data_IF_586551859763
#
_entry.id   IF_586551859763
#
_cell.length_a   1.000
_cell.length_b   1.000
_cell.length_c   1.000
_cell.angle_alpha   90.00
_cell.angle_beta   90.00
_cell.angle_gamma   90.00
#
_symmetry.space_group_name_H-M   'P 1'
#
loop_
_entity.id
_entity.type
_entity.pdbx_description
1 polymer ?
#
# COMPACT_ATOMS: atom_id res chain seq x y z
N UNK A 1 1.08 12.78 -16.32
CA UNK A 1 1.48 13.03 -14.50
C UNK A 1 3.06 12.25 -14.36
N UNK A 2 3.41 12.28 -13.56
CA UNK A 2 4.50 11.81 -13.10
C UNK A 2 4.40 9.76 -12.46
N UNK A 3 4.30 9.02 -12.61
CA UNK A 3 4.16 7.98 -12.25
C UNK A 3 5.15 7.21 -11.40
N UNK A 4 4.99 6.52 -10.37
CA UNK A 4 5.75 5.91 -9.28
C UNK A 4 5.98 4.53 -9.49
N UNK A 5 5.78 3.34 -10.08
CA UNK A 5 5.17 1.95 -9.77
C UNK A 5 5.94 1.43 -8.82
N UNK A 6 5.41 0.89 -6.99
CA UNK A 6 5.56 0.28 -6.24
C UNK A 6 5.59 -1.20 -6.59
N UNK A 7 5.00 -1.62 -7.29
CA UNK A 7 4.25 -2.84 -7.42
C UNK A 7 5.48 -3.64 -7.19
N UNK A 8 5.04 -4.85 -6.10
CA UNK A 8 6.05 -6.22 -5.87
C UNK A 8 5.21 -7.18 -7.48
N UNK A 9 6.08 -8.00 -7.33
CA UNK A 9 6.26 -9.27 -8.46
C UNK A 9 6.06 -8.97 -9.74
N UNK A 10 6.47 -7.71 -10.54
CA UNK A 10 6.40 -7.21 -11.70
C UNK A 10 7.87 -7.56 -12.62
N UNK A 11 7.59 -8.02 -14.07
CA UNK A 11 8.58 -8.44 -14.79
C UNK A 11 9.53 -6.73 -15.59
N UNK A 12 10.84 -7.14 -15.58
CA UNK A 12 11.13 -5.91 -16.29
C UNK A 12 10.47 -5.06 -17.35
N UNK A 13 9.30 -5.20 -18.04
CA UNK A 13 8.50 -5.05 -18.28
C UNK A 13 7.19 -4.10 -17.84
N UNK A 14 7.16 -4.59 -16.68
CA UNK A 14 5.79 -3.60 -15.69
C UNK A 14 4.94 -4.62 -15.96
N UNK A 15 4.80 -6.24 -16.31
CA UNK A 15 4.03 -7.20 -16.78
C UNK A 15 3.61 -8.20 -15.49
N UNK A 16 2.69 -8.49 -15.51
CA UNK A 16 2.45 -9.62 -14.14
C UNK A 16 2.04 -10.90 -14.68
N UNK A 17 3.27 -11.27 -14.89
CA UNK A 17 3.00 -12.67 -15.44
C UNK A 17 2.35 -13.81 -14.27
N UNK A 18 1.87 -15.07 -15.33
CA UNK A 18 0.87 -15.77 -14.18
C UNK A 18 1.83 -16.33 -13.13
N UNK A 19 2.97 -16.64 -13.19
CA UNK A 19 3.60 -16.99 -12.20
C UNK A 19 3.32 -16.12 -10.71
N UNK A 20 3.49 -14.68 -10.89
CA UNK A 20 3.35 -13.68 -10.17
C UNK A 20 1.91 -13.67 -9.70
N UNK A 21 1.08 -13.69 -10.91
CA UNK A 21 -0.63 -13.86 -10.54
C UNK A 21 -0.76 -14.91 -9.54
N UNK A 22 -0.32 -15.97 -9.47
CA UNK A 22 -0.45 -16.80 -8.33
C UNK A 22 0.30 -16.74 -6.83
N UNK A 23 1.32 -16.43 -7.10
CA UNK A 23 2.30 -15.73 -5.78
C UNK A 23 1.38 -14.84 -5.30
N UNK A 24 1.67 -13.64 -6.00
CA UNK A 24 0.44 -12.16 -5.39
C UNK A 24 -1.50 -12.71 -4.75
N UNK A 25 -1.74 -13.31 -5.64
CA UNK A 25 -2.96 -14.29 -4.73
C UNK A 25 -2.83 -15.02 -3.68
N UNK A 26 -1.69 -15.67 -3.29
CA UNK A 26 -1.22 -16.61 -2.12
C UNK A 26 -0.85 -15.30 -1.06
N UNK A 27 -0.05 -14.58 -1.53
CA UNK A 27 0.51 -13.69 -0.03
C UNK A 27 -0.32 -12.58 -0.70
N UNK A 28 -1.37 -11.42 -0.78
CA UNK A 28 -2.44 -10.46 -0.45
C UNK A 28 -3.10 -10.84 -1.15
N UNK A 29 -3.82 -12.04 -1.14
CA UNK A 29 -5.79 -12.70 -1.42
C UNK A 29 -5.92 -12.21 -3.08
N UNK A 30 -7.50 -13.16 -2.75
CA UNK A 30 -7.84 -13.02 -4.06
C UNK A 30 -8.48 -12.05 -5.15
N UNK A 31 -8.44 -10.74 -4.30
CA UNK A 31 -8.54 -9.55 -4.82
C UNK A 31 -7.65 -8.93 -5.06
N UNK A 32 -6.51 -9.27 -4.79
CA UNK A 32 -5.31 -8.56 -5.56
C UNK A 32 -5.08 -8.37 -7.04
N UNK A 33 -4.87 -9.45 -7.42
CA UNK A 33 -5.44 -9.14 -9.57
C UNK A 33 -6.11 -8.38 -10.05
N UNK A 34 -7.26 -8.47 -9.46
CA UNK A 34 -8.25 -7.82 -9.73
C UNK A 34 -8.42 -6.34 -9.57
N UNK A 35 -8.05 -5.81 -8.16
CA UNK A 35 -7.46 -4.77 -7.81
C UNK A 35 -6.79 -4.29 -8.59
N UNK A 36 -5.40 -4.38 -9.43
CA UNK A 36 -4.22 -4.23 -9.93
C UNK A 36 -4.52 -3.71 -11.27
N UNK A 37 -5.98 -4.58 -11.79
CA UNK A 37 -6.39 -4.33 -13.06
C UNK A 37 -6.75 -2.98 -12.85
N UNK A 38 -8.20 -2.87 -12.26
CA UNK A 38 -8.70 -1.53 -11.74
C UNK A 38 -8.11 -0.47 -11.39
N UNK A 39 -6.87 -0.78 -11.02
CA UNK A 39 -5.67 0.49 -10.40
C UNK A 39 -5.24 1.07 -12.16
N UNK A 40 -5.20 0.04 -13.06
CA UNK A 40 -4.57 0.56 -14.21
C UNK A 40 -5.54 0.92 -15.07
N UNK A 41 -6.79 0.66 -14.84
CA UNK A 41 -7.73 1.45 -15.86
C UNK A 41 -7.81 3.19 -15.19
N UNK A 42 -8.08 3.16 -13.87
CA UNK A 42 -8.22 4.49 -13.36
C UNK A 42 -7.16 5.04 -13.52
N UNK A 43 -5.70 4.26 -13.09
CA UNK A 43 -4.18 5.52 -13.70
C UNK A 43 -4.29 5.77 -15.00
N UNK A 44 -4.61 4.96 -16.16
CA UNK A 44 -4.42 5.26 -17.49
C UNK A 44 -5.85 6.11 -17.98
N UNK A 45 -6.58 6.44 -17.21
CA UNK A 45 -7.52 7.66 -17.11
C UNK A 45 -6.82 8.69 -16.77
N UNK A 46 -6.59 8.89 -15.52
CA UNK A 46 -5.84 9.85 -14.69
C UNK A 46 -4.62 10.38 -15.24
N UNK A 47 -3.70 9.73 -15.84
CA UNK A 47 -2.09 10.28 -16.57
C UNK A 47 -3.12 10.84 -18.00
N UNK A 48 -3.96 10.63 -18.61
CA UNK A 48 -4.26 11.23 -19.77
C UNK A 48 -5.44 12.56 -19.14
N UNK A 49 -5.27 12.86 -18.30
CA UNK A 49 -6.53 13.76 -18.13
C UNK A 49 -5.41 14.90 -17.03
N UNK A 50 -4.96 14.31 -16.20
CA UNK A 50 -3.78 15.15 -15.38
C UNK A 50 -2.51 15.70 -15.86
N UNK A 51 -1.65 16.58 -16.05
CA UNK A 51 -0.42 17.34 -16.42
C UNK A 51 0.53 17.37 -15.62
N UNK A 52 1.45 18.45 -16.42
CA UNK A 52 2.55 18.02 -14.94
C UNK A 52 2.15 18.86 -13.88
N UNK A 53 3.10 18.46 -12.81
CA UNK A 53 2.49 18.82 -11.48
C UNK A 53 1.79 18.17 -10.59
N UNK A 54 1.65 16.96 -11.13
CA UNK A 54 1.01 15.71 -10.48
C UNK A 54 1.79 14.61 -10.52
N UNK A 55 2.12 14.15 -9.20
CA UNK A 55 2.99 12.76 -9.26
C UNK A 55 1.62 11.33 -8.48
N UNK A 56 1.99 10.47 -9.20
CA UNK A 56 1.17 9.36 -8.55
C UNK A 56 2.02 7.97 -7.75
N UNK A 57 1.85 7.80 -7.01
CA UNK A 57 2.66 6.60 -6.33
C UNK A 57 1.37 5.29 -6.09
N UNK A 58 2.24 4.48 -6.94
CA UNK A 58 1.33 3.19 -7.04
C UNK A 58 1.82 1.98 -5.64
N UNK A 59 1.03 1.33 -5.06
CA UNK A 59 1.10 -0.12 -4.11
C UNK A 59 2.44 0.33 -3.37
N UNK A 60 2.56 1.54 -2.70
CA UNK A 60 3.30 2.01 -1.89
C UNK A 60 3.38 1.07 -0.48
N UNK A 61 4.24 0.00 -0.11
CA UNK A 61 4.22 -0.24 1.36
C UNK A 61 4.86 0.46 2.53
N UNK A 62 3.99 0.86 2.86
CA UNK A 62 4.78 1.56 4.35
C UNK A 62 5.85 0.93 5.02
N UNK A 63 7.08 1.82 5.16
CA UNK A 63 8.12 1.37 5.82
C UNK A 63 7.78 1.36 7.36
N UNK A 64 8.10 -0.17 7.86
CA UNK A 64 7.97 -0.51 9.33
C UNK A 64 6.24 -1.11 9.68
N UNK A 65 5.53 -1.30 8.25
CA UNK A 65 4.54 -2.29 8.62
C UNK A 65 4.08 -3.21 6.93
N UNK A 66 3.24 -3.98 6.62
CA UNK A 66 2.79 -4.67 6.05
C UNK A 66 1.94 -3.90 4.81
N UNK A 67 1.53 -2.78 5.48
CA UNK A 67 0.50 -2.12 4.85
C UNK A 67 0.16 -1.39 3.50
N UNK A 68 0.06 -1.58 2.83
CA UNK A 68 -0.01 -1.69 1.53
C UNK A 68 -0.81 -0.78 1.04
N UNK A 69 -0.57 1.09 0.18
CA UNK A 69 -1.34 2.47 -0.03
C UNK A 69 -1.43 1.95 -1.29
N UNK A 70 -2.87 1.65 -2.30
CA UNK A 70 -3.01 0.94 -3.17
C UNK A 70 -2.29 2.42 -4.83
N UNK A 71 -2.71 3.62 -4.44
CA UNK A 71 -2.53 4.29 -4.76
C UNK A 71 -2.49 6.06 -4.29
N UNK A 72 -1.29 6.53 -3.86
CA UNK A 72 -1.06 7.87 -3.23
C UNK A 72 -1.22 8.89 -4.71
N UNK A 73 -2.23 10.07 -4.69
CA UNK A 73 -2.25 10.47 -5.69
C UNK A 73 -1.79 12.38 -5.18
N UNK A 74 -0.55 12.95 -5.47
CA UNK A 74 0.20 14.27 -5.28
C UNK A 74 0.16 15.29 -6.08
N UNK A 75 -1.20 16.52 -6.12
CA UNK A 75 -1.33 17.27 -6.90
C UNK A 75 -1.42 18.57 -5.81
N UNK A 76 -1.44 19.93 -6.74
CA UNK A 76 -1.33 21.20 -6.46
C UNK A 76 -1.90 21.83 -4.87
N UNK A 77 -3.28 21.28 -4.46
CA UNK A 77 -4.22 21.42 -3.55
C UNK A 77 -4.53 20.58 -2.95
N UNK A 78 -3.88 19.32 -2.93
CA UNK A 78 -4.82 18.16 -2.53
C UNK A 78 -3.57 16.79 -2.70
N UNK A 79 -3.82 15.82 -1.57
CA UNK A 79 -3.16 14.55 -1.63
C UNK A 79 -4.25 13.49 -1.18
N UNK A 80 -4.24 12.52 -2.35
CA UNK A 80 -5.37 11.81 -2.26
C UNK A 80 -4.94 10.30 -1.81
N UNK A 81 -5.64 9.65 -1.21
CA UNK A 81 -5.20 8.01 -1.43
C UNK A 81 -6.78 7.35 -1.84
N UNK A 82 -6.16 7.18 -2.90
CA UNK A 82 -7.59 6.60 -3.44
C UNK A 82 -7.26 4.69 -3.80
N UNK A 83 -8.04 4.47 -3.74
CA UNK A 83 -9.03 3.00 -3.70
C UNK A 83 -9.24 2.61 -4.90
N UNK A 84 -9.12 1.73 -6.25
CA UNK A 84 -9.40 1.33 -7.44
C UNK A 84 -10.02 0.09 -7.33
N UNK A 85 -11.69 -0.29 -7.31
CA UNK A 85 -11.58 -1.44 -7.37
C UNK A 85 -12.69 -2.07 -8.46
N UNK A 86 -12.69 -3.01 -8.98
CA UNK A 86 -13.09 -3.66 -10.13
C UNK A 86 -15.25 -4.13 -9.88
N UNK A 87 -15.67 -3.46 -8.67
CA UNK A 87 -17.13 -4.32 -8.12
C UNK A 87 -17.58 -3.89 -9.66
N UNK A 88 -19.20 -4.70 -9.76
CA UNK A 88 -20.28 -4.32 -10.56
C UNK A 88 -21.44 -4.70 -9.82
N UNK A 89 -22.64 -4.01 -10.37
CA UNK A 89 -23.93 -4.15 -9.36
C UNK A 89 -24.34 -2.83 -8.80
N UNK A 90 -25.41 -3.30 -7.94
CA UNK A 90 -25.56 -1.71 -7.16
C UNK A 90 -25.88 -1.82 -5.46
N UNK A 91 -24.57 -0.42 -5.37
CA UNK A 91 -24.16 -0.36 -4.12
C UNK A 91 -24.71 0.94 -3.00
N UNK A 92 -24.89 1.14 -2.01
CA UNK A 92 -25.32 2.53 -1.47
C UNK A 92 -23.64 2.40 -0.43
N UNK A 93 -23.07 4.06 -0.50
CA UNK A 93 -22.17 4.31 0.35
C UNK A 93 -22.98 4.77 1.43
N UNK A 94 -22.83 4.83 2.30
CA UNK A 94 -23.85 5.74 3.57
C UNK A 94 -22.88 5.62 4.68
N UNK A 95 -22.37 6.74 5.15
CA UNK A 95 -21.68 7.21 5.99
C UNK A 95 -20.67 6.56 6.03
N UNK A 96 -20.24 5.43 7.02
CA UNK A 96 -18.72 4.67 6.78
C UNK A 96 -19.45 3.13 6.32
N UNK A 97 -20.56 2.81 5.95
CA UNK A 97 -20.96 1.70 5.17
C UNK A 97 -20.80 1.58 4.21
N UNK A 98 -21.16 0.65 3.79
CA UNK A 98 -21.10 0.02 2.15
C UNK A 98 -21.48 -1.36 2.15
N UNK A 99 -22.85 -1.03 1.36
CA UNK A 99 -24.31 -1.79 1.51
C UNK A 99 -23.81 -1.98 0.17
N UNK A 100 -24.61 -3.21 -0.33
CA UNK A 100 -24.73 -4.08 -1.41
C UNK A 100 -26.25 -4.03 -1.88
N UNK A 101 -26.96 -3.68 -2.27
CA UNK A 101 -28.57 -3.31 -2.88
C UNK A 101 -28.54 -4.59 -3.68
N UNK A 102 -29.32 -5.26 -3.02
CA UNK A 102 -30.58 -6.98 -3.17
C UNK A 102 -31.39 -6.47 -4.23
N UNK A 103 -32.18 -7.28 -5.02
CA UNK A 103 -33.07 -7.44 -5.76
C UNK A 103 -34.20 -6.50 -5.37
N UNK A 104 -34.83 -6.18 -4.28
CA UNK A 104 -35.92 -5.96 -3.77
C UNK A 104 -35.25 -4.32 -3.22
N UNK A 105 -34.48 -3.95 -3.46
CA UNK A 105 -33.50 -2.51 -3.28
C UNK A 105 -33.33 -2.14 -1.83
N UNK A 106 -33.50 -3.56 -0.96
CA UNK A 106 -32.75 -3.27 0.21
C UNK A 106 -31.36 -3.22 0.56
N UNK A 107 -31.07 -2.74 1.01
CA UNK A 107 -29.43 -2.36 1.60
C UNK A 107 -29.20 -3.38 2.14
N UNK A 108 -28.17 -4.50 2.21
CA UNK A 108 -27.21 -5.09 2.96
C UNK A 108 -26.00 -5.39 2.75
N UNK A 109 -25.40 -5.12 4.08
CA UNK A 109 -23.58 -5.13 4.56
C UNK A 109 -22.68 -6.15 3.36
N UNK A 110 -22.38 -4.61 2.16
CA UNK A 110 -21.59 -5.40 1.50
C UNK A 110 -20.26 -7.09 2.41
N UNK A 111 -19.35 -8.18 1.26
CA UNK A 111 -18.89 -8.79 2.47
C UNK A 111 -17.16 -8.04 2.71
N UNK A 112 -16.83 -7.12 1.94
CA UNK A 112 -15.91 -6.21 2.48
C UNK A 112 -16.35 -4.50 2.46
N UNK A 113 -16.58 -4.02 3.34
CA UNK A 113 -16.72 -2.64 3.35
C UNK A 113 -15.46 -1.88 2.99
N UNK A 114 -15.67 -1.52 1.96
CA UNK A 114 -14.64 -0.76 1.07
C UNK A 114 -14.70 0.95 1.53
N UNK A 115 -15.69 1.26 2.30
CA UNK A 115 -15.62 2.86 2.78
C UNK A 115 -15.16 3.06 4.04
N UNK A 116 -14.75 2.05 4.76
CA UNK A 116 -14.24 2.11 6.01
C UNK A 116 -12.75 1.42 5.84
N UNK A 117 -12.40 0.61 4.90
CA UNK A 117 -10.91 0.35 4.36
C UNK A 117 -10.72 1.63 4.00
N UNK A 118 -11.05 2.60 2.99
CA UNK A 118 -9.94 3.48 2.48
C UNK A 118 -9.94 4.53 3.42
N UNK A 119 -11.04 4.81 3.90
CA UNK A 119 -10.89 5.91 5.13
C UNK A 119 -9.60 5.51 6.36
N UNK A 120 -9.38 4.21 6.70
CA UNK A 120 -8.35 3.76 7.51
C UNK A 120 -7.31 3.82 6.79
N UNK A 121 -7.12 3.47 5.24
CA UNK A 121 -6.04 3.50 4.74
C UNK A 121 -4.80 5.22 4.88
N UNK A 122 -6.15 5.88 3.76
CA UNK A 122 -5.89 7.31 4.39
C UNK A 122 -4.91 7.92 5.91
N UNK A 123 -6.10 7.20 7.00
CA UNK A 123 -5.57 8.26 8.45
C UNK A 123 -4.15 7.04 8.60
N UNK A 124 -4.05 5.61 8.33
CA UNK A 124 -2.84 4.86 8.54
C UNK A 124 -1.46 5.71 8.14
N UNK A 125 -1.78 6.43 6.69
CA UNK A 125 -1.22 6.88 5.50
C UNK A 125 -0.74 8.37 6.38
N UNK A 126 -1.61 9.44 6.88
CA UNK A 126 -1.59 10.36 7.67
C UNK A 126 -0.91 10.44 8.73
N UNK A 127 -0.57 8.88 9.71
CA UNK A 127 -0.03 8.71 10.59
C UNK A 127 1.62 8.86 10.62
N UNK A 128 1.66 7.76 8.97
CA UNK A 128 2.74 7.61 8.44
C UNK A 128 3.28 8.75 8.18
N UNK A 129 3.15 9.90 7.68
CA UNK A 129 3.77 11.43 7.55
C UNK A 129 3.92 11.73 8.67
N UNK A 130 3.11 11.88 9.92
CA UNK A 130 3.42 12.26 11.23
C UNK A 130 4.97 11.96 11.63
N UNK A 131 4.84 10.44 11.55
CA UNK A 131 5.79 9.65 12.27
C UNK A 131 7.15 10.02 11.71
N UNK A 132 7.21 10.28 10.17
CA UNK A 132 8.55 10.69 9.34
C UNK A 132 8.46 12.38 9.45
N UNK A 133 8.01 13.02 10.34
CA UNK A 133 8.19 14.55 10.08
C UNK A 133 7.86 15.46 8.67
N UNK A 134 6.95 14.52 8.00
CA UNK A 134 5.98 14.78 7.06
C UNK A 134 5.56 15.74 6.95
N UNK A 135 5.42 17.29 6.71
CA UNK A 135 4.53 18.04 7.21
C UNK A 135 3.29 18.25 5.74
N UNK A 136 2.18 17.91 5.93
CA UNK A 136 1.43 18.19 4.87
C UNK A 136 0.36 19.57 4.99
N UNK A 137 0.53 20.85 4.19
CA UNK A 137 -0.45 21.70 4.68
C UNK A 137 -1.37 21.51 4.00
N UNK A 138 -2.00 20.76 3.38
CA UNK A 138 -3.44 19.76 2.67
C UNK A 138 -3.76 18.77 3.21
N UNK A 139 -5.39 18.52 3.47
CA UNK A 139 -5.51 17.73 3.96
C UNK A 139 -5.47 16.46 2.76
N UNK A 140 -4.97 15.56 3.53
CA UNK A 140 -5.72 13.70 2.31
C UNK A 140 -6.73 12.95 2.66
N UNK A 141 -7.38 13.26 1.72
CA UNK A 141 -8.80 12.15 1.14
C UNK A 141 -8.64 10.91 0.75
N UNK A 142 -9.53 10.25 1.64
CA UNK A 142 -9.82 9.03 1.14
C UNK A 142 -10.97 8.66 -0.36
N UNK A 143 -10.42 8.40 -1.53
CA UNK A 143 -10.91 7.84 -2.81
C UNK A 143 -11.40 6.62 -2.90
N UNK A 144 -12.53 6.21 -3.35
CA UNK A 144 -12.83 5.05 -3.47
C UNK A 144 -13.56 5.21 -5.09
N UNK A 145 -12.98 4.56 -5.76
CA UNK A 145 -13.34 4.65 -7.41
C UNK A 145 -13.52 3.42 -7.99
N UNK A 146 -14.83 2.96 -8.47
CA UNK A 146 -15.23 1.71 -9.04
C UNK A 146 -14.76 1.64 -10.57
N UNK A 147 -13.60 1.00 -11.09
CA UNK A 147 -13.20 1.13 -12.40
C UNK A 147 -14.35 0.33 -13.21
N UNK A 148 -15.57 -0.43 -12.50
CA UNK A 148 -16.09 -1.28 -13.95
C UNK A 148 -17.34 -0.40 -13.95
N UNK A 149 -17.80 0.54 -15.16
CA UNK A 149 -18.83 1.24 -15.83
C UNK A 149 -19.87 0.52 -15.20
N UNK A 150 -20.34 -1.01 -14.89
CA UNK A 150 -21.67 -1.56 -14.31
C UNK A 150 -21.90 -1.41 -12.87
N UNK A 151 -20.77 -0.52 -12.15
CA UNK A 151 -21.51 -0.50 -10.88
C UNK A 151 -22.03 0.95 -10.95
N UNK A 152 -23.13 0.67 -10.09
CA UNK A 152 -24.37 1.88 -9.86
C UNK A 152 -23.87 2.36 -7.92
N UNK A 153 -24.23 3.67 -7.80
CA UNK A 153 -23.54 3.40 -6.36
C UNK A 153 -24.09 4.82 -5.91
N UNK A 154 -24.88 4.63 -4.91
CA UNK A 154 -25.74 6.05 -4.84
C UNK A 154 -24.82 6.30 -2.98
N UNK A 155 -25.10 7.50 -2.66
CA UNK A 155 -23.84 8.10 -2.22
C UNK A 155 -24.93 9.18 -1.13
N UNK A 156 -24.65 8.38 0.31
CA UNK A 156 -25.69 9.09 1.02
C UNK A 156 -24.48 9.50 2.55
N UNK A 157 -23.91 10.91 2.49
CA UNK A 157 -23.20 11.66 3.21
C UNK A 157 -21.47 10.49 3.63
N UNK A 158 -20.74 10.03 2.29
CA UNK A 158 -19.99 8.53 2.85
C UNK A 158 -18.88 9.29 3.27
N UNK A 159 -18.00 8.76 3.93
CA UNK A 159 -16.79 8.87 4.77
C UNK A 159 -16.07 9.06 3.76
N UNK A 160 -16.00 8.68 2.64
CA UNK A 160 -14.87 9.13 1.47
C UNK A 160 -15.84 9.39 0.36
N UNK A 161 -14.51 9.80 -0.43
CA UNK A 161 -15.49 10.67 -1.88
C UNK A 161 -15.38 8.96 -2.81
N UNK A 162 -16.94 8.81 -3.03
CA UNK A 162 -16.92 7.98 -3.80
C UNK A 162 -17.45 8.01 -5.47
N UNK A 163 -16.82 7.57 -6.25
CA UNK A 163 -16.55 7.93 -7.61
C UNK A 163 -16.81 6.63 -8.35
N UNK A 164 -17.78 6.56 -9.62
CA UNK A 164 -17.98 5.66 -10.39
C UNK A 164 -16.64 5.55 -11.85
N UNK A 165 -16.64 5.11 -12.36
CA UNK A 165 -15.58 5.18 -13.61
C UNK A 165 -15.83 6.50 -14.63
N UNK A 166 -17.42 6.62 -15.14
CA UNK A 166 -17.84 8.09 -15.43
C UNK A 166 -17.23 9.29 -15.18
N UNK A 167 -17.03 9.43 -13.89
CA UNK A 167 -17.10 10.29 -12.48
C UNK A 167 -15.37 10.94 -12.56
N UNK A 168 -14.77 9.78 -13.11
CA UNK A 168 -13.11 10.20 -13.17
C UNK A 168 -12.85 11.59 -14.03
N UNK A 169 -13.19 11.77 -14.98
CA UNK A 169 -12.74 12.98 -15.63
C UNK A 169 -13.56 14.38 -14.93
N UNK A 170 -14.78 14.16 -14.01
CA UNK A 170 -15.00 15.21 -13.58
C UNK A 170 -14.08 15.15 -12.40
N UNK A 171 -13.53 14.59 -11.94
CA UNK A 171 -12.83 14.47 -10.21
C UNK A 171 -11.52 15.21 -11.06
N UNK A 172 -10.80 14.56 -12.09
CA UNK A 172 -9.83 15.20 -13.21
C UNK A 172 -9.49 16.12 -13.04
N UNK A 173 -11.24 17.01 -13.67
CA UNK A 173 -10.88 18.50 -13.11
C UNK A 173 -11.28 19.42 -12.32
N UNK A 174 -11.85 18.71 -11.43
CA UNK A 174 -11.87 19.52 -10.27
C UNK A 174 -10.46 19.55 -9.22
N UNK A 175 -9.59 18.43 -9.66
CA UNK A 175 -8.08 18.33 -9.24
C UNK A 175 -7.35 19.88 -9.86
N UNK A 176 -7.73 19.74 -11.00
CA UNK A 176 -6.63 21.21 -12.20
C UNK A 176 -7.17 22.16 -11.84
N UNK A 177 -8.33 22.58 -10.90
CA UNK A 177 -9.17 23.60 -10.25
C UNK A 177 -9.14 23.89 -9.39
N UNK A 178 -8.50 22.75 -8.88
CA UNK A 178 -8.51 23.60 -7.12
C UNK A 178 -6.82 24.46 -6.88
N UNK A 179 -7.00 25.42 -5.78
CA UNK A 179 -6.24 25.93 -5.18
C UNK A 179 -5.28 25.77 -5.49
N UNK A 180 -3.56 26.60 -6.09
CA UNK A 180 -2.67 25.53 -6.11
C UNK A 180 -2.01 26.18 -4.81
N UNK A 181 -1.42 25.38 -3.35
CA UNK A 181 -0.80 25.52 -2.32
C UNK A 181 0.57 24.97 -2.60
N UNK A 182 0.82 23.93 -2.71
CA UNK A 182 1.92 23.20 -3.31
C UNK A 182 2.84 23.96 -5.13
N UNK A 183 4.13 23.99 -5.07
CA UNK A 183 4.42 24.13 -6.23
C UNK A 183 4.94 22.91 -6.89
N UNK A 184 4.91 23.03 -8.22
CA UNK A 184 5.27 21.85 -8.69
C UNK A 184 6.55 20.86 -8.40
N UNK A 185 7.66 21.53 -7.84
CA UNK A 185 8.88 21.08 -7.62
C UNK A 185 8.74 21.03 -6.37
N UNK A 186 7.84 21.45 -5.27
CA UNK A 186 7.82 20.75 -3.91
C UNK A 186 6.81 19.66 -3.70
N UNK A 187 6.27 19.20 -4.73
CA UNK A 187 5.40 17.59 -4.87
C UNK A 187 6.64 16.90 -5.65
N UNK A 188 7.28 17.20 -6.70
CA UNK A 188 8.32 15.85 -7.02
C UNK A 188 9.70 15.57 -5.36
N UNK A 189 9.95 17.18 -4.96
CA UNK A 189 10.21 16.84 -3.20
C UNK A 189 9.44 16.08 -2.01
N UNK A 190 8.45 15.97 -2.27
CA UNK A 190 7.86 15.22 -1.03
C UNK A 190 7.06 14.40 -1.61
N UNK A 191 6.50 13.90 -3.08
CA UNK A 191 7.20 12.20 -3.49
C UNK A 191 8.79 11.36 -2.95
N UNK A 192 9.75 12.10 -3.06
CA UNK A 192 10.29 11.21 -3.12
C UNK A 192 10.63 11.49 -1.58
N UNK A 193 10.65 11.93 -0.51
CA UNK A 193 10.54 12.05 0.72
C UNK A 193 9.54 11.27 1.54
N UNK A 194 8.31 10.98 0.75
CA UNK A 194 7.40 9.91 1.03
C UNK A 194 7.98 8.26 0.95
N UNK A 195 8.89 8.33 -0.31
CA UNK A 195 9.39 6.96 -0.65
C UNK A 195 10.42 6.84 0.21
N UNK A 196 11.38 7.99 0.22
CA UNK A 196 12.52 7.60 1.18
C UNK A 196 12.58 8.75 2.46
N UNK A 197 11.76 8.36 3.21
CA UNK A 197 11.87 8.99 4.79
C UNK A 197 13.15 8.83 5.46
N UNK A 198 13.43 10.42 5.71
CA UNK A 198 14.80 10.63 6.36
C UNK A 198 14.88 9.92 7.37
N UNK A 199 16.15 8.75 7.93
CA UNK A 199 15.76 8.42 9.21
C UNK A 199 15.67 9.41 10.07
N UNK A 200 15.57 9.08 11.52
CA UNK A 200 15.26 10.04 12.89
C UNK A 200 16.57 9.98 12.92
N UNK A 201 16.94 11.03 13.15
CA UNK A 201 18.55 11.46 13.64
C UNK A 201 18.20 11.35 15.11
N UNK A 202 18.63 10.19 15.71
CA UNK A 202 18.36 10.21 17.16
C UNK A 202 19.03 11.52 17.99
N UNK A 203 18.65 12.70 18.08
CA UNK A 203 19.13 13.51 18.62
C UNK A 203 19.88 13.18 20.19
N UNK A 204 19.61 11.85 20.81
CA UNK A 204 19.62 11.57 22.20
C UNK A 204 20.68 11.03 21.85
N UNK A 205 21.54 10.64 21.03
CA UNK A 205 23.01 9.68 21.06
C UNK A 205 24.01 10.68 20.91
N UNK A 206 24.28 12.26 20.92
CA UNK A 206 24.99 12.82 20.25
C UNK A 206 25.20 14.31 21.77
N UNK A 207 24.33 14.14 22.91
CA UNK A 207 24.97 15.12 23.71
C UNK A 207 25.67 13.70 25.01
N UNK A 208 26.79 12.99 24.54
CA UNK A 208 27.95 12.75 25.94
C UNK A 208 29.04 12.78 25.09
N UNK A 209 30.21 13.39 25.53
CA UNK A 209 31.22 13.98 25.29
C UNK A 209 31.62 15.48 24.22
N UNK A 210 31.65 16.28 25.20
CA UNK A 210 32.46 17.14 24.72
C UNK A 210 33.12 18.31 25.60
N UNK A 211 33.07 17.99 27.02
CA UNK A 211 33.58 19.26 28.18
C UNK A 211 35.37 18.69 28.39
N UNK A 212 36.27 19.25 28.04
CA UNK A 212 37.69 18.77 28.58
C UNK A 212 38.33 19.43 30.27
N UNK A 213 37.12 19.96 30.73
CA UNK A 213 37.19 20.31 32.20
C UNK A 213 37.29 18.86 33.27
N UNK A 214 36.32 18.19 32.74
CA UNK A 214 36.07 17.27 33.95
C UNK A 214 36.29 16.06 34.06
N UNK A 215 37.45 15.92 33.65
CA UNK A 215 38.35 14.17 33.79
C UNK A 215 39.25 14.76 34.62
N UNK A 216 39.77 15.46 34.80
CA UNK A 216 41.22 16.17 35.85
C UNK A 216 40.50 15.64 37.23
N UNK A 217 39.44 16.38 37.21
CA UNK A 217 38.60 16.81 38.80
C UNK A 217 38.14 15.09 39.32
N UNK A 218 38.00 14.96 38.63
CA UNK A 218 37.48 13.40 38.96
C UNK A 218 38.46 12.16 39.08
N UNK A 219 39.76 12.32 38.80
CA UNK A 219 40.61 11.72 39.34
C UNK A 219 41.34 11.78 40.25
N UNK A 220 41.26 13.24 40.79
CA UNK A 220 41.95 13.66 41.60
C UNK A 220 40.91 13.53 42.74
N UNK A 221 39.49 13.42 42.93
CA UNK A 221 38.81 13.15 43.93
C UNK A 221 38.76 11.70 44.52
N UNK A 222 38.85 10.46 43.50
CA UNK A 222 39.20 8.97 43.23
C UNK A 222 40.74 8.88 44.62
N UNK A 223 41.17 9.43 44.68
CA UNK A 223 42.43 8.57 45.56
C UNK A 223 42.20 9.09 47.39
N UNK A 224 41.40 9.71 47.62
CA UNK A 224 40.97 10.12 48.94
C UNK A 224 39.84 9.52 50.30
N UNK A 225 39.28 8.14 49.56
CA UNK A 225 37.99 7.46 50.62
C UNK A 225 38.75 6.18 50.31
N UNK A 226 39.15 5.46 51.22
CA UNK A 226 39.21 4.28 52.14
C UNK A 226 37.93 4.28 52.79
N UNK A 227 37.22 3.29 52.50
CA UNK A 227 35.61 3.29 53.35
C UNK A 227 34.82 2.32 52.92
N UNK A 228 35.15 1.04 53.32
CA UNK A 228 34.34 0.01 53.68
C UNK A 228 32.71 0.08 52.69
N UNK A 229 32.43 -0.96 51.50
CA UNK A 229 31.34 -0.65 50.79
C UNK A 229 30.21 -1.58 52.05
N UNK A 230 28.73 -1.39 52.58
CA UNK A 230 27.85 -1.63 53.03
C UNK A 230 27.10 -3.89 52.55
N UNK A 231 27.27 -4.46 53.43
CA UNK A 231 26.47 -5.83 53.04
C UNK A 231 25.19 -5.82 51.84
N UNK A 232 24.61 -4.31 51.31
CA UNK A 232 23.36 -4.45 51.04
C UNK A 232 23.41 -4.24 49.10
N UNK A 233 25.02 -4.21 48.47
CA UNK A 233 24.92 -4.24 47.33
C UNK A 233 25.65 -4.94 46.50
N UNK A 234 25.12 -6.58 46.71
CA UNK A 234 25.47 -7.64 46.51
C UNK A 234 24.32 -8.12 45.02
N UNK A 235 24.27 -7.42 43.85
CA UNK A 235 23.92 -7.65 42.72
C UNK A 235 23.80 -9.04 42.30
N UNK A 236 22.86 -9.78 41.85
CA UNK A 236 22.53 -11.00 41.59
C UNK A 236 23.43 -11.38 40.55
N UNK A 237 24.41 -12.08 39.92
CA UNK A 237 24.70 -12.49 39.25
C UNK A 237 23.98 -12.63 37.85
N UNK A 238 23.59 -12.65 36.62
CA UNK A 238 23.14 -13.04 35.40
C UNK A 238 24.01 -13.37 34.80
N UNK A 239 24.57 -14.35 34.69
CA UNK A 239 25.35 -15.65 33.76
C UNK A 239 24.40 -16.33 33.42
N UNK A 240 23.55 -16.22 32.68
CA UNK A 240 22.64 -17.04 31.96
C UNK A 240 22.95 -17.34 29.83
N UNK A 241 23.71 -18.39 29.88
CA UNK A 241 23.53 -18.19 28.15
C UNK A 241 22.53 -18.03 27.29
N UNK A 242 22.17 -17.06 26.89
CA UNK A 242 21.30 -17.30 25.63
C UNK A 242 21.09 -18.81 25.00
N UNK A 243 19.81 -19.00 24.72
CA UNK A 243 20.00 -20.31 23.94
C UNK A 243 19.99 -20.44 22.56
N UNK A 244 20.78 -20.67 21.63
CA UNK A 244 20.98 -20.70 20.36
C UNK A 244 19.35 -21.12 19.33
N UNK A 245 19.52 -19.75 18.74
CA UNK A 245 17.96 -19.91 17.75
C UNK A 245 18.44 -21.34 17.25
N UNK A 246 17.60 -22.20 16.88
CA UNK A 246 17.58 -23.57 16.03
C UNK A 246 17.15 -23.38 15.09
N UNK A 247 18.45 -24.21 13.68
CA UNK A 247 17.81 -23.77 12.58
C UNK A 247 16.94 -24.22 12.03
N UNK A 248 15.59 -23.27 11.21
CA UNK A 248 14.81 -23.10 10.85
C UNK A 248 14.99 -24.44 9.22
N UNK A 249 14.41 -25.75 9.35
CA UNK A 249 14.40 -26.45 8.35
C UNK A 249 13.76 -25.96 7.36
N UNK A 250 14.29 -25.79 5.55
CA UNK A 250 13.30 -25.73 4.45
C UNK A 250 11.90 -25.98 4.69
N UNK A 251 10.73 -25.42 5.22
CA UNK A 251 9.39 -25.70 5.21
C UNK A 251 8.78 -26.03 3.91
N UNK A 252 9.00 -27.75 3.56
CA UNK A 252 8.19 -28.09 2.07
C UNK A 252 7.22 -27.45 2.14
N UNK A 253 6.76 -27.57 0.65
CA UNK A 253 5.10 -27.37 0.20
C UNK A 253 4.12 -27.69 1.02
N UNK A 254 3.12 -27.31 1.28
CA UNK A 254 2.06 -27.93 2.02
C UNK A 254 1.29 -28.64 1.33
N UNK A 255 0.86 -29.98 1.71
CA UNK A 255 -0.28 -30.70 0.67
C UNK A 255 -1.07 -29.92 0.53
N UNK A 256 -1.69 -29.08 0.72
CA UNK A 256 -2.69 -27.80 -0.10
C UNK A 256 -2.54 -27.29 -1.18
N UNK A 257 -0.94 -26.51 -0.76
CA UNK A 257 -0.46 -26.14 -2.21
C UNK A 257 -0.01 -26.90 -3.42
N UNK A 258 0.15 -28.04 -2.84
CA UNK A 258 0.45 -28.97 -4.17
C UNK A 258 -0.79 -29.06 -4.68
N UNK A 259 -1.84 -29.66 -4.07
CA UNK A 259 -3.19 -29.96 -4.60
C UNK A 259 -3.73 -28.32 -5.72
N UNK A 260 -3.31 -27.66 -5.17
CA UNK A 260 -4.14 -26.02 -5.40
C UNK A 260 -3.06 -25.78 -7.10
N UNK A 261 -1.97 -26.17 -6.97
CA UNK A 261 -0.88 -25.92 -8.28
C UNK A 261 -1.01 -27.07 -9.19
N UNK A 262 -1.38 -28.79 -8.57
CA UNK A 262 -1.95 -28.91 -9.77
C UNK A 262 -3.48 -28.89 -10.54
N UNK A 263 -4.35 -28.44 -9.65
CA UNK A 263 -6.03 -28.11 -10.16
C UNK A 263 -5.76 -27.31 -10.76
N UNK A 264 -5.03 -25.71 -10.52
CA UNK A 264 -4.60 -24.89 -11.71
C UNK A 264 -3.86 -25.47 -12.84
N UNK A 265 -3.08 -26.45 -12.91
CA UNK A 265 -2.35 -26.76 -14.06
C UNK A 265 -3.24 -27.40 -14.64
N UNK A 266 -3.96 -28.34 -13.95
CA UNK A 266 -4.90 -29.67 -15.27
C UNK A 266 -6.03 -28.20 -15.86
N UNK A 267 -6.47 -27.14 -15.26
CA UNK A 267 -7.22 -26.18 -15.58
C UNK A 267 -6.55 -25.37 -17.13
N UNK A 268 -5.40 -25.15 -16.60
CA UNK A 268 -4.25 -24.61 -17.62
C UNK A 268 -3.99 -25.74 -19.34
N UNK A 269 -4.13 -26.94 -18.94
CA UNK A 269 -3.52 -27.63 -20.06
C UNK A 269 -5.27 -27.89 -20.74
N UNK A 270 -6.51 -27.83 -20.20
CA UNK A 270 -8.21 -27.37 -20.51
C UNK A 270 -7.79 -26.72 -21.86
N UNK A 271 -7.35 -25.66 -21.77
CA UNK A 271 -7.29 -23.99 -21.88
C UNK A 271 -6.73 -24.07 -22.80
N UNK A 272 -5.54 -24.72 -23.06
CA UNK A 272 -4.76 -24.77 -24.31
C UNK A 272 -5.25 -25.84 -25.08
N UNK A 273 -5.76 -27.46 -24.63
CA UNK A 273 -6.23 -28.31 -24.99
C UNK A 273 -7.57 -27.39 -26.48
N UNK A 274 -8.47 -26.52 -25.72
CA UNK A 274 -9.56 -26.13 -26.22
C UNK A 274 -9.06 -25.05 -27.17
N UNK A 275 -8.15 -24.07 -26.78
CA UNK A 275 -7.50 -23.46 -28.14
C UNK A 275 -6.98 -23.89 -29.35
N UNK A 276 -6.01 -25.33 -28.76
CA UNK A 276 -5.79 -25.78 -29.66
C UNK A 276 -6.49 -26.41 -30.89
N UNK A 277 -7.53 -27.30 -30.60
CA UNK A 277 -8.48 -27.31 -31.46
C UNK A 277 -9.07 -26.67 -32.42
N UNK A 278 -9.26 -25.14 -32.23
CA UNK A 278 -9.81 -24.05 -33.04
C UNK A 278 -9.11 -23.77 -34.58
N UNK A 279 -7.70 -24.02 -33.88
CA UNK A 279 -6.40 -23.70 -35.36
C UNK A 279 -6.10 -24.48 -36.64
N UNK A 280 -6.62 -25.94 -35.94
CA UNK A 280 -7.00 -27.10 -37.39
C UNK A 280 -7.92 -26.90 -37.96
N UNK A 281 -8.84 -25.79 -37.84
CA UNK A 281 -10.00 -25.70 -38.36
C UNK A 281 -9.85 -25.08 -39.77
N UNK A 282 -9.47 -23.46 -39.32
CA UNK A 282 -9.59 -22.77 -40.05
C UNK A 282 -8.76 -22.63 -41.39
N UNK A 283 -7.44 -23.42 -41.29
CA UNK A 283 -6.14 -23.84 -42.70
C UNK A 283 -6.98 -25.08 -43.52
N UNK A 284 -8.60 -25.59 -43.17
CA UNK A 284 -9.48 -26.69 -44.34
C UNK A 284 -10.10 -25.39 -44.58
N UNK A 285 -10.24 -24.60 -44.63
CA UNK A 285 -11.38 -23.53 -45.53
C UNK A 285 -10.43 -22.30 -46.28
N UNK A 286 -9.47 -22.23 -46.58
CA UNK A 286 -8.75 -21.68 -47.57
C UNK A 286 -8.00 -22.42 -48.45
N UNK A 287 -8.42 -23.30 -49.44
CA UNK A 287 -7.68 -24.28 -50.34
C UNK A 287 -9.39 -24.67 -51.14
N UNK A 288 -10.41 -24.28 -51.24
CA UNK A 288 -11.26 -23.90 -52.45
C UNK A 288 -12.21 -22.75 -52.60
#
# INVERSE_FOLDING_TARGET
MRIIDKTSLQDETGNINLIARVQGTLKYGFNWYPELEAQKIVIGQLDRLLEKGFVLIRNFTLPDSQIVIPIILIGQGSVSVILATPIKGHFEAAGSEWNQLINNGSPVPAKRNLVDLIAKLARVFEKYLERHNIRLDVPIEPILIASDPGAQIDSLRPAARVLRSDAIKQFASSLLQERPVMRPDSIYALAEEIINPKPKVDENASTADMTPGSRAQAIFNASQQDGAVPANLRESNPARPLARPNARKPRGMNRTQTILLVTLFIIECCVIAAGAGTSTIFRKFSLL
#
